data_IF_077152623374
#
_entry.id   IF_077152623374
#
_cell.length_a   1.000
_cell.length_b   1.000
_cell.length_c   1.000
_cell.angle_alpha   90.00
_cell.angle_beta   90.00
_cell.angle_gamma   90.00
#
_symmetry.space_group_name_H-M   'P 1'
#
loop_
_entity.id
_entity.type
_entity.pdbx_description
1 polymer ?
#
# COMPACT_ATOMS: atom_id res chain seq x y z
N UNK A 1 -30.75 -35.30 24.13
CA UNK A 1 -30.30 -34.01 24.36
C UNK A 1 -29.47 -33.45 23.11
N UNK A 2 -29.76 -32.80 22.36
CA UNK A 2 -29.37 -32.66 20.60
C UNK A 2 -28.09 -32.03 20.83
N UNK A 3 -26.56 -32.48 20.78
CA UNK A 3 -25.32 -31.79 20.46
C UNK A 3 -25.30 -31.24 18.96
N UNK A 4 -25.80 -30.40 18.57
CA UNK A 4 -25.43 -29.49 16.99
C UNK A 4 -24.20 -29.04 16.85
N UNK A 5 -23.26 -29.74 16.58
CA UNK A 5 -21.67 -29.05 16.12
C UNK A 5 -21.90 -28.45 14.83
N UNK A 6 -22.18 -26.59 15.41
CA UNK A 6 -21.55 -25.82 14.32
C UNK A 6 -20.30 -25.99 14.23
N UNK A 7 -19.91 -26.88 13.04
CA UNK A 7 -18.81 -26.47 12.28
C UNK A 7 -18.71 -24.94 11.89
N UNK A 8 -17.94 -24.02 12.39
CA UNK A 8 -17.44 -23.04 12.02
C UNK A 8 -16.28 -22.70 10.47
N UNK A 9 -17.22 -22.14 9.36
CA UNK A 9 -16.43 -22.32 8.23
C UNK A 9 -15.47 -20.96 8.67
N UNK A 10 -14.07 -21.86 8.03
CA UNK A 10 -12.42 -20.86 8.39
C UNK A 10 -13.34 -19.45 7.39
N UNK A 11 -13.29 -18.74 7.91
CA UNK A 11 -13.52 -17.16 7.28
C UNK A 11 -11.93 -17.31 6.44
N UNK A 12 -11.46 -17.52 5.01
CA UNK A 12 -10.87 -17.48 4.46
C UNK A 12 -10.52 -15.45 3.84
N UNK A 13 -9.45 -15.37 4.99
CA UNK A 13 -9.16 -13.87 5.33
C UNK A 13 -8.85 -12.95 4.15
N UNK A 14 -10.11 -12.25 3.04
CA UNK A 14 -9.96 -11.65 1.58
C UNK A 14 -8.70 -11.14 1.86
N UNK A 15 -7.95 -10.64 0.72
CA UNK A 15 -6.29 -10.40 0.57
C UNK A 15 -7.12 -8.72 0.59
N UNK A 16 -5.97 -8.09 2.49
CA UNK A 16 -6.46 -6.91 2.39
C UNK A 16 -6.11 -5.72 1.16
N UNK A 17 -6.70 -5.48 0.49
CA UNK A 17 -6.20 -4.14 -0.59
C UNK A 17 -7.01 -3.16 -0.33
N UNK A 18 -5.79 -2.34 -0.23
CA UNK A 18 -5.86 -0.72 -0.99
C UNK A 18 -6.66 -0.63 -1.59
N UNK A 19 -7.86 0.31 -2.11
CA UNK A 19 -8.73 0.61 -3.00
C UNK A 19 -8.26 1.66 -3.80
N UNK A 20 -7.21 1.83 -4.54
CA UNK A 20 -6.48 2.97 -4.79
C UNK A 20 -6.51 3.98 -6.26
N UNK A 21 -6.78 5.05 -6.54
CA UNK A 21 -6.89 5.44 -7.93
C UNK A 21 -5.07 6.12 -7.96
N UNK A 22 -4.81 5.51 -9.07
CA UNK A 22 -3.12 5.70 -9.73
C UNK A 22 -3.12 7.05 -9.74
N UNK A 23 -4.14 7.69 -10.55
CA UNK A 23 -3.87 9.38 -10.53
C UNK A 23 -3.90 10.24 -9.61
N UNK A 24 -4.38 9.71 -8.40
CA UNK A 24 -4.20 10.66 -7.25
C UNK A 24 -3.41 10.30 -6.34
N UNK A 25 -2.46 9.11 -6.78
CA UNK A 25 -1.42 8.72 -6.08
C UNK A 25 -0.15 10.19 -5.08
N UNK A 26 -0.06 11.25 -6.20
CA UNK A 26 0.41 12.27 -6.11
C UNK A 26 0.18 12.88 -4.55
N UNK A 27 1.47 12.96 -3.78
CA UNK A 27 0.94 13.57 -2.26
C UNK A 27 0.33 12.87 -1.36
N UNK A 28 0.06 11.48 -1.50
CA UNK A 28 0.11 10.85 -0.73
C UNK A 28 0.70 10.38 0.26
N UNK A 29 0.26 9.92 1.27
CA UNK A 29 0.91 9.68 2.36
C UNK A 29 0.87 8.52 2.57
N UNK A 30 1.85 7.24 3.06
CA UNK A 30 2.20 6.01 3.07
C UNK A 30 2.93 5.54 4.42
N UNK A 31 2.78 4.74 5.38
CA UNK A 31 3.48 4.21 6.05
C UNK A 31 3.80 2.93 5.97
N UNK A 32 5.32 1.58 5.66
CA UNK A 32 5.68 1.18 5.71
C UNK A 32 4.92 0.08 6.98
N UNK A 33 4.47 -1.09 6.70
CA UNK A 33 4.11 -2.30 7.90
C UNK A 33 5.40 -2.86 8.64
N UNK A 34 6.45 -2.81 7.20
CA UNK A 34 7.71 -3.73 8.13
C UNK A 34 8.69 -2.08 7.49
N UNK A 35 8.99 -1.25 8.23
CA UNK A 35 9.95 -0.50 8.25
C UNK A 35 11.52 -0.89 8.01
N UNK A 36 11.55 -0.68 7.31
CA UNK A 36 13.76 -1.05 7.16
C UNK A 36 14.29 0.50 7.41
N UNK A 37 15.31 0.10 7.97
CA UNK A 37 16.48 1.65 8.01
C UNK A 37 15.52 2.68 9.11
N UNK A 38 14.58 2.34 9.99
CA UNK A 38 13.76 3.10 10.66
C UNK A 38 12.66 4.04 9.61
N UNK A 39 12.77 4.06 8.14
CA UNK A 39 12.08 4.72 7.44
C UNK A 39 10.58 3.77 7.55
N UNK A 40 9.35 5.10 8.35
CA UNK A 40 8.51 4.64 8.51
C UNK A 40 7.07 5.26 7.24
N UNK A 41 7.44 6.29 7.22
CA UNK A 41 6.90 7.23 6.26
C UNK A 41 7.46 7.76 5.09
N UNK A 42 6.61 7.30 4.09
CA UNK A 42 6.89 8.00 2.47
C UNK A 42 5.55 8.33 1.89
N UNK A 43 6.27 9.45 1.16
CA UNK A 43 5.70 10.10 0.39
C UNK A 43 5.69 9.84 -0.87
N UNK A 44 4.39 9.97 -2.04
CA UNK A 44 4.33 9.65 -3.48
C UNK A 44 5.06 11.48 -3.62
N UNK A 45 5.87 11.67 -4.50
CA UNK A 45 6.77 12.82 -4.96
C UNK A 45 6.27 12.98 -6.71
N UNK A 46 6.63 11.78 -6.94
CA UNK A 46 6.11 12.03 -9.03
C UNK A 46 5.27 10.51 -9.07
N UNK A 47 4.43 10.94 -10.00
CA UNK A 47 4.00 9.57 -11.18
C UNK A 47 4.68 9.72 -12.54
N UNK A 48 4.88 8.15 -12.57
CA UNK A 48 5.41 8.02 -14.35
C UNK A 48 4.32 7.44 -14.73
N UNK A 49 3.60 7.94 -16.17
CA UNK A 49 3.16 7.34 -16.86
C UNK A 49 3.36 7.12 -17.87
N UNK A 50 2.15 6.34 -19.10
CA UNK A 50 2.89 5.96 -20.37
C UNK A 50 1.96 6.96 -21.35
N UNK A 51 2.43 6.88 -22.52
CA UNK A 51 2.05 7.29 -23.44
C UNK A 51 0.31 7.71 -23.67
N UNK A 52 -0.17 6.74 -22.95
CA UNK A 52 -1.26 6.61 -22.90
C UNK A 52 -2.13 7.49 -21.57
N UNK A 53 -1.04 7.97 -20.53
CA UNK A 53 -1.35 8.91 -19.08
C UNK A 53 -1.80 7.36 -18.48
N UNK A 54 -1.43 5.95 -18.59
CA UNK A 54 -1.78 5.49 -17.09
C UNK A 54 -0.30 5.33 -16.49
N UNK A 55 -0.84 5.36 -15.33
CA UNK A 55 0.57 5.38 -14.37
C UNK A 55 1.22 4.09 -13.87
N UNK A 56 1.90 3.63 -14.53
CA UNK A 56 2.76 2.73 -14.11
C UNK A 56 3.87 2.35 -12.56
N UNK A 57 4.43 3.81 -12.87
CA UNK A 57 5.20 3.71 -11.53
C UNK A 57 5.04 5.60 -11.05
N UNK A 58 5.63 4.96 -9.42
CA UNK A 58 5.53 6.34 -8.63
C UNK A 58 7.08 6.21 -7.71
N UNK A 59 7.45 7.20 -7.45
CA UNK A 59 8.56 8.01 -6.56
C UNK A 59 7.99 7.79 -5.52
N UNK A 60 7.99 7.35 -4.52
CA UNK A 60 8.30 7.02 -3.14
C UNK A 60 9.42 7.97 -1.96
N UNK A 61 9.25 9.09 -1.67
CA UNK A 61 10.12 9.57 -0.81
C UNK A 61 10.30 9.37 0.26
N UNK A 62 10.96 8.69 1.50
CA UNK A 62 11.16 8.61 3.01
C UNK A 62 11.24 10.02 3.47
N UNK A 63 9.93 10.03 4.24
CA UNK A 63 10.39 11.41 4.89
C UNK A 63 11.49 11.84 5.82
N UNK A 64 11.79 10.77 6.38
CA UNK A 64 13.29 10.89 7.58
C UNK A 64 14.55 11.16 6.80
N UNK A 65 14.77 10.30 5.99
CA UNK A 65 15.87 10.18 5.26
C UNK A 65 16.18 11.09 3.92
N UNK A 66 15.09 11.19 3.07
CA UNK A 66 15.26 11.48 1.90
C UNK A 66 15.38 10.77 0.95
N UNK A 67 15.42 9.47 1.63
CA UNK A 67 15.70 8.62 0.42
C UNK A 67 14.68 8.76 -0.75
N UNK A 68 14.88 8.52 -2.11
CA UNK A 68 13.72 8.46 -3.36
C UNK A 68 14.19 6.65 -3.54
N UNK A 69 12.65 6.37 -4.14
CA UNK A 69 12.66 4.50 -4.21
C UNK A 69 11.60 5.00 -5.87
N UNK A 70 11.80 4.63 -6.58
CA UNK A 70 10.66 4.38 -7.87
C UNK A 70 10.04 2.96 -7.67
N UNK A 71 8.69 2.48 -8.16
CA UNK A 71 8.29 1.82 -7.73
C UNK A 71 6.97 1.30 -8.53
N UNK A 72 6.38 0.02 -9.03
CA UNK A 72 5.02 -0.17 -9.58
C UNK A 72 4.06 0.57 -8.40
N UNK A 73 3.20 1.56 -8.71
CA UNK A 73 2.27 1.66 -7.76
C UNK A 73 1.56 1.08 -7.11
N UNK A 74 0.94 -0.03 -7.94
CA UNK A 74 0.47 -1.29 -7.36
C UNK A 74 0.57 -2.27 -5.99
N UNK A 75 2.24 -1.98 -5.43
CA UNK A 75 2.43 -2.30 -4.25
C UNK A 75 2.36 -1.55 -3.12
N UNK A 76 1.39 -0.19 -3.01
CA UNK A 76 0.60 0.06 -2.49
C UNK A 76 -0.81 0.10 -2.39
N UNK A 77 -0.82 -1.22 -2.95
CA UNK A 77 -2.07 -2.05 -3.07
C UNK A 77 -2.10 -3.20 -1.51
N UNK A 78 -1.22 -3.49 -1.50
CA UNK A 78 -1.04 -4.59 -0.35
C UNK A 78 -0.93 -4.04 0.63
N UNK A 79 -2.04 -4.23 2.12
CA UNK A 79 -1.36 -4.06 3.13
C UNK A 79 -0.98 -4.65 4.30
N UNK A 80 -0.21 -5.34 3.59
CA UNK A 80 0.71 -5.92 4.10
C UNK A 80 1.84 -5.13 4.65
N UNK A 81 1.78 -4.56 3.79
CA UNK A 81 3.32 -3.44 3.40
C UNK A 81 3.18 -2.44 3.46
N UNK A 82 2.19 -2.20 2.72
CA UNK A 82 1.69 -0.59 2.97
C UNK A 82 0.27 -0.14 3.45
N UNK A 83 0.48 0.68 4.63
CA UNK A 83 -0.94 1.40 5.16
C UNK A 83 -0.96 2.81 4.80
N UNK A 84 -2.27 3.42 4.41
CA UNK A 84 -3.08 4.51 4.07
C UNK A 84 -2.69 5.13 5.28
N UNK A 85 -2.00 6.89 5.15
CA UNK A 85 -1.66 7.58 6.01
C UNK A 85 -0.52 7.51 6.41
N UNK A 86 -0.26 8.57 7.64
CA UNK A 86 0.61 8.55 9.02
C UNK A 86 0.02 7.73 10.23
N UNK A 87 0.13 6.36 9.82
CA UNK A 87 0.08 5.35 11.38
C UNK A 87 1.21 4.97 11.81
#
# INVERSE_FOLDING_TARGET
MAQRSRGGTPLTRAPQVNRLNPRKLLLSKWTAAHPLNRERHFLVTELFCDEEGTVLEIELQAVLTRRNERVVWRVLQDKQHWLMGWQ
#
